data_IF_452790522803
#
_entry.id   IF_452790522803
#
_cell.length_a   1.000
_cell.length_b   1.000
_cell.length_c   1.000
_cell.angle_alpha   90.00
_cell.angle_beta   90.00
_cell.angle_gamma   90.00
#
_symmetry.space_group_name_H-M   'P 1'
#
loop_
_entity.id
_entity.type
_entity.pdbx_description
1 polymer ?
#
# COMPACT_ATOMS: atom_id res chain seq x y z
N UNK A 1 -29.29 -2.02 -6.00
CA UNK A 1 -28.79 -3.46 -5.29
C UNK A 1 -28.20 -2.30 -3.83
N UNK A 2 -28.91 -3.11 -2.88
CA UNK A 2 -27.72 -3.17 -1.34
C UNK A 2 -26.18 -3.33 -1.43
N UNK A 3 -25.43 -2.93 -1.10
CA UNK A 3 -24.07 -2.78 -1.26
C UNK A 3 -23.63 -4.15 -0.57
N UNK A 4 -24.13 -4.37 0.59
CA UNK A 4 -24.13 -5.16 1.12
C UNK A 4 -25.11 -6.18 1.80
N UNK A 5 -25.59 -6.93 0.61
CA UNK A 5 -27.21 -7.48 1.29
C UNK A 5 -26.88 -9.18 1.44
N UNK A 6 -25.30 -9.78 0.64
CA UNK A 6 -25.41 -11.15 1.05
C UNK A 6 -24.23 -11.60 2.17
N UNK A 7 -23.99 -10.44 3.08
CA UNK A 7 -22.82 -10.51 3.85
C UNK A 7 -23.26 -10.66 5.35
N UNK A 8 -22.83 -11.70 6.33
CA UNK A 8 -23.00 -12.12 7.23
C UNK A 8 -22.84 -11.01 8.51
N UNK A 9 -23.57 -10.56 9.22
CA UNK A 9 -23.44 -10.14 10.84
C UNK A 9 -22.69 -10.45 11.81
N UNK A 10 -21.65 -10.27 11.49
CA UNK A 10 -21.02 -10.87 12.81
C UNK A 10 -20.80 -9.35 14.58
N UNK A 11 -21.09 -10.32 15.65
CA UNK A 11 -21.08 -9.21 16.55
C UNK A 11 -19.65 -8.51 16.86
N UNK A 12 -19.65 -7.15 17.15
CA UNK A 12 -18.27 -6.96 17.67
C UNK A 12 -17.36 -5.74 16.58
N UNK A 13 -18.40 -4.63 15.90
CA UNK A 13 -17.75 -3.95 14.99
C UNK A 13 -16.75 -4.21 14.43
N UNK A 14 -16.36 -3.51 12.92
CA UNK A 14 -16.99 -3.16 12.31
C UNK A 14 -17.57 -4.40 11.31
N UNK A 15 -18.51 -4.06 10.64
CA UNK A 15 -19.12 -5.17 9.38
C UNK A 15 -17.99 -5.42 8.32
N UNK A 16 -17.80 -6.66 7.88
CA UNK A 16 -16.93 -6.87 6.58
C UNK A 16 -17.02 -6.15 5.40
N UNK A 17 -18.41 -5.24 5.28
CA UNK A 17 -19.03 -4.45 4.28
C UNK A 17 -18.13 -3.09 4.47
N UNK A 18 -18.42 -2.73 6.01
CA UNK A 18 -17.59 -1.26 5.71
C UNK A 18 -16.23 -1.31 6.38
N UNK A 19 -15.76 -2.27 6.32
CA UNK A 19 -14.10 -2.16 6.14
C UNK A 19 -13.73 -2.48 4.83
N UNK A 20 -14.38 -3.09 4.08
CA UNK A 20 -13.98 -3.21 2.76
C UNK A 20 -14.65 -2.13 1.59
N UNK A 21 -15.48 -1.08 2.30
CA UNK A 21 -16.16 -0.16 1.68
C UNK A 21 -15.92 1.19 1.97
N UNK A 22 -15.25 1.26 3.36
CA UNK A 22 -14.64 2.57 3.30
C UNK A 22 -13.42 2.34 4.37
N UNK A 23 -12.92 1.53 5.02
CA UNK A 23 -12.10 1.36 5.72
C UNK A 23 -10.64 1.17 4.99
N UNK A 24 -10.30 -0.18 4.31
CA UNK A 24 -9.52 -0.66 3.28
C UNK A 24 -8.87 0.40 1.99
N UNK A 25 -9.95 1.60 1.88
CA UNK A 25 -9.52 2.19 0.62
C UNK A 25 -8.73 3.46 1.05
N UNK A 26 -9.52 3.96 2.62
CA UNK A 26 -9.05 5.10 3.18
C UNK A 26 -7.08 5.62 2.87
N UNK A 27 -6.59 4.55 2.82
CA UNK A 27 -4.80 4.67 3.10
C UNK A 27 -4.57 5.25 1.46
N UNK A 28 -5.18 4.76 0.74
CA UNK A 28 -5.57 5.19 -0.86
C UNK A 28 -5.97 6.43 -1.03
N UNK A 29 -6.84 6.88 -0.75
CA UNK A 29 -7.54 8.62 -1.05
C UNK A 29 -6.55 9.35 -0.16
N UNK A 30 -5.76 8.86 1.03
CA UNK A 30 -5.07 10.08 1.53
C UNK A 30 -3.69 9.82 0.98
N UNK A 31 -3.10 8.93 0.17
CA UNK A 31 -1.92 8.80 -0.61
C UNK A 31 -2.18 9.46 -1.62
N UNK A 32 -3.11 9.51 -2.51
CA UNK A 32 -3.26 10.26 -3.60
C UNK A 32 -3.50 11.85 -3.16
N UNK A 33 -4.16 12.21 -2.26
CA UNK A 33 -4.15 13.11 -1.44
C UNK A 33 -2.87 14.27 -0.95
N UNK A 34 -1.95 13.35 -0.44
CA UNK A 34 -0.79 14.01 -0.15
C UNK A 34 0.45 13.65 -1.40
N UNK A 35 -0.07 13.06 -2.01
CA UNK A 35 0.66 13.04 -2.87
C UNK A 35 0.41 14.14 -4.05
N UNK A 36 -0.25 14.47 -4.12
CA UNK A 36 -0.99 16.10 -4.80
C UNK A 36 -0.81 16.94 -4.26
N UNK A 37 -1.21 17.15 -3.14
CA UNK A 37 -0.22 18.40 -2.14
C UNK A 37 1.11 18.34 -2.30
N UNK A 38 1.95 17.14 -2.10
CA UNK A 38 3.28 16.98 -2.63
C UNK A 38 3.66 17.91 -3.79
N UNK A 39 3.05 17.35 -5.17
CA UNK A 39 3.39 17.55 -6.12
C UNK A 39 3.33 19.19 -6.94
N UNK A 40 2.11 19.61 -5.78
CA UNK A 40 2.35 21.32 -5.99
C UNK A 40 3.10 22.18 -5.35
N UNK A 41 3.72 21.62 -4.00
CA UNK A 41 4.33 22.11 -3.75
C UNK A 41 6.21 22.12 -4.30
N UNK A 42 6.24 20.94 -4.99
CA UNK A 42 7.42 20.74 -5.64
C UNK A 42 7.67 21.55 -6.37
N UNK A 43 6.60 21.74 -7.48
CA UNK A 43 6.72 22.38 -8.55
C UNK A 43 6.91 23.78 -8.20
N UNK A 44 6.75 24.24 -6.93
CA UNK A 44 7.41 25.37 -6.21
C UNK A 44 9.20 25.88 -5.70
N UNK A 45 9.68 24.08 -5.21
CA UNK A 45 10.45 24.46 -4.49
C UNK A 45 11.82 23.94 -5.84
N UNK A 46 12.54 24.83 -5.52
CA UNK A 46 13.96 23.78 -5.89
C UNK A 46 14.81 22.72 -5.66
N UNK A 47 15.07 21.29 -6.44
CA UNK A 47 15.61 20.80 -6.22
C UNK A 47 16.86 20.35 -5.21
N UNK A 48 16.52 19.56 -4.11
CA UNK A 48 17.13 19.61 -3.21
C UNK A 48 18.00 18.39 -3.36
N UNK A 49 19.30 18.68 -3.36
CA UNK A 49 20.43 17.00 -3.16
C UNK A 49 20.28 16.34 -2.42
N UNK A 50 19.78 15.39 -2.35
CA UNK A 50 19.83 14.13 -1.49
C UNK A 50 19.96 13.21 -2.18
N UNK A 51 19.84 12.48 -3.02
CA UNK A 51 19.81 11.57 -3.67
C UNK A 51 20.64 10.25 -3.15
N UNK A 52 19.83 8.92 -2.52
CA UNK A 52 20.27 7.70 -2.15
C UNK A 52 20.67 6.99 -3.26
N UNK A 53 21.40 6.04 -3.65
CA UNK A 53 22.21 4.98 -4.30
C UNK A 53 21.58 3.70 -3.62
N UNK A 54 20.12 3.96 -4.22
CA UNK A 54 19.62 1.94 -4.54
C UNK A 54 20.28 1.44 -4.84
N UNK A 55 20.37 0.11 -4.64
CA UNK A 55 20.88 -1.11 -5.17
C UNK A 55 19.66 -1.44 -5.97
N UNK A 56 20.11 -1.12 -7.35
CA UNK A 56 19.23 -1.43 -8.51
C UNK A 56 18.11 -2.69 -8.32
N UNK A 57 19.28 -4.15 -7.99
CA UNK A 57 18.25 -5.53 -7.81
C UNK A 57 17.02 -5.26 -6.92
N UNK A 58 17.25 -4.43 -6.23
CA UNK A 58 16.33 -4.28 -4.96
C UNK A 58 15.04 -3.62 -5.28
N UNK A 59 15.26 -2.53 -6.00
CA UNK A 59 14.29 -1.74 -6.73
C UNK A 59 13.45 -2.67 -7.47
N UNK A 60 14.14 -3.58 -8.57
CA UNK A 60 13.42 -4.73 -9.52
C UNK A 60 12.81 -5.19 -8.93
N UNK A 61 13.39 -6.00 -7.72
CA UNK A 61 12.16 -6.59 -6.82
C UNK A 61 11.32 -6.21 -6.42
N UNK A 62 11.46 -4.88 -5.74
CA UNK A 62 10.24 -4.13 -4.56
C UNK A 62 9.27 -3.94 -5.85
N UNK A 63 9.87 -3.46 -7.40
CA UNK A 63 8.63 -2.95 -7.91
C UNK A 63 7.52 -4.00 -8.75
N UNK A 64 8.22 -5.65 -8.89
CA UNK A 64 7.84 -6.76 -9.22
C UNK A 64 6.67 -7.04 -8.31
N UNK A 65 7.11 -7.00 -6.96
CA UNK A 65 5.87 -7.14 -6.25
C UNK A 65 5.16 -6.72 -5.49
N UNK A 66 4.79 -5.07 -6.04
CA UNK A 66 3.80 -4.42 -6.79
C UNK A 66 3.27 -4.34 -7.38
N UNK A 67 3.57 -5.07 -8.33
CA UNK A 67 2.75 -5.37 -9.68
C UNK A 67 1.92 -6.63 -9.31
N UNK A 68 2.69 -7.46 -8.24
CA UNK A 68 2.02 -8.88 -7.98
C UNK A 68 1.09 -8.22 -7.11
N UNK A 69 1.43 -7.20 -5.98
CA UNK A 69 0.44 -7.06 -5.50
C UNK A 69 -0.96 -6.34 -5.65
N UNK A 70 -0.96 -5.34 -6.95
CA UNK A 70 -2.19 -5.02 -7.86
C UNK A 70 -2.61 -5.72 -8.46
N UNK A 71 -2.20 -7.18 -8.84
CA UNK A 71 -2.58 -8.00 -9.47
C UNK A 71 -2.98 -8.99 -8.12
N UNK A 72 -3.03 -9.08 -6.99
CA UNK A 72 -4.14 -9.82 -5.81
C UNK A 72 -5.15 -8.49 -5.34
N UNK A 73 -4.94 -7.27 -5.20
CA UNK A 73 -6.02 -6.57 -4.79
C UNK A 73 -6.98 -6.71 -6.25
N UNK A 74 -6.76 -6.51 -7.37
CA UNK A 74 -7.71 -6.86 -8.58
C UNK A 74 -8.17 -8.28 -8.35
N UNK A 75 -7.30 -9.19 -8.58
CA UNK A 75 -8.50 -10.92 -8.05
C UNK A 75 -9.36 -10.90 -6.98
N UNK A 76 -8.87 -9.71 -5.59
CA UNK A 76 -9.75 -10.12 -4.14
C UNK A 76 -10.91 -9.38 -4.89
N UNK A 77 -10.93 -8.31 -5.76
CA UNK A 77 -12.57 -7.04 -6.24
C UNK A 77 -13.13 -8.24 -7.32
N UNK A 78 -12.41 -8.89 -7.99
CA UNK A 78 -13.23 -9.99 -9.10
C UNK A 78 -13.78 -10.90 -8.46
N UNK A 79 -13.10 -11.36 -7.06
CA UNK A 79 -14.30 -12.79 -6.49
C UNK A 79 -15.05 -11.92 -5.61
N UNK A 80 -14.69 -10.93 -5.32
CA UNK A 80 -15.73 -10.22 -4.65
C UNK A 80 -17.24 -9.66 -5.55
N UNK A 81 -16.53 -9.30 -6.58
CA UNK A 81 -17.77 -8.44 -7.60
C UNK A 81 -18.87 -10.27 -7.81
N UNK A 82 -18.00 -11.70 -7.93
CA UNK A 82 -18.83 -12.45 -8.41
C UNK A 82 -19.39 -13.44 -7.20
N UNK A 83 -19.33 -12.71 -5.93
CA UNK A 83 -19.94 -13.00 -4.93
C UNK A 83 -20.88 -12.02 -4.34
N UNK A 84 -21.17 -11.16 -5.00
CA UNK A 84 -22.12 -9.69 -4.83
C UNK A 84 -21.90 -9.41 -3.15
N UNK A 85 -20.93 -9.43 -2.95
CA UNK A 85 -20.19 -9.42 -1.45
C UNK A 85 -19.98 -7.74 -1.45
N UNK A 86 -20.21 -6.59 -2.49
CA UNK A 86 -19.78 -5.33 -2.12
C UNK A 86 -18.54 -5.04 -2.98
N UNK A 87 -18.46 -3.90 -3.49
CA UNK A 87 -17.02 -3.62 -3.43
C UNK A 87 -16.40 -2.06 -3.30
N UNK A 88 -17.89 -1.56 -3.08
CA UNK A 88 -17.59 0.33 -2.95
C UNK A 88 -17.20 1.20 -3.10
N UNK A 89 -15.99 1.50 -2.29
CA UNK A 89 -14.66 2.29 -2.75
C UNK A 89 -13.69 1.20 -2.93
N UNK A 90 -13.71 0.38 -2.94
CA UNK A 90 -12.66 -0.57 -3.18
C UNK A 90 -11.75 -0.14 -4.36
N UNK A 91 -12.43 0.02 -5.40
CA UNK A 91 -11.28 0.44 -6.54
C UNK A 91 -10.53 1.66 -6.92
N UNK A 92 -10.66 2.14 -5.62
CA UNK A 92 -9.64 3.30 -5.38
C UNK A 92 -8.76 2.91 -4.95
N UNK A 93 -7.93 1.18 -4.95
CA UNK A 93 -7.31 0.65 -4.33
C UNK A 93 -6.16 0.52 -5.08
N UNK A 94 -6.37 0.09 -6.54
CA UNK A 94 -5.68 -0.14 -7.97
C UNK A 94 -5.48 1.15 -8.08
N UNK A 95 -6.38 2.06 -8.26
CA UNK A 95 -5.21 3.69 -8.81
C UNK A 95 -4.62 4.17 -7.75
N UNK A 96 -4.42 3.68 -6.61
CA UNK A 96 -3.32 4.05 -5.58
C UNK A 96 -2.14 3.17 -5.91
N UNK A 97 -2.45 1.97 -6.15
CA UNK A 97 -1.15 1.11 -6.69
C UNK A 97 -0.32 1.54 -8.19
N UNK A 98 -1.62 2.14 -9.06
CA UNK A 98 -1.03 2.63 -10.91
C UNK A 98 -0.10 4.15 -9.87
N UNK A 99 -0.64 4.62 -8.63
CA UNK A 99 0.05 5.80 -8.49
C UNK A 99 1.72 5.49 -8.17
N UNK A 100 1.75 4.75 -7.13
CA UNK A 100 2.55 3.95 -6.51
C UNK A 100 3.48 3.46 -7.59
N UNK A 101 3.13 2.71 -8.63
CA UNK A 101 3.77 2.17 -9.80
C UNK A 101 4.88 3.36 -10.54
N UNK A 102 3.87 4.18 -10.86
CA UNK A 102 4.24 5.87 -11.41
C UNK A 102 5.63 6.32 -10.33
N UNK A 103 5.17 6.58 -8.95
CA UNK A 103 6.48 7.39 -8.26
C UNK A 103 7.43 6.20 -8.65
N UNK A 104 7.67 5.28 -8.52
CA UNK A 104 8.99 4.26 -8.60
C UNK A 104 9.52 4.10 -10.17
N UNK A 105 8.91 4.29 -11.15
CA UNK A 105 9.26 4.18 -12.49
C UNK A 105 9.87 5.67 -12.82
N UNK A 106 9.06 6.83 -12.06
CA UNK A 106 10.20 8.00 -12.18
C UNK A 106 11.41 8.32 -11.31
N UNK A 107 11.14 7.70 -10.16
CA UNK A 107 12.11 7.81 -9.15
C UNK A 107 13.29 6.40 -9.57
N UNK A 108 13.24 5.81 -10.14
CA UNK A 108 14.16 4.76 -10.64
C UNK A 108 15.72 5.04 -10.33
N UNK A 109 16.38 5.86 -10.32
CA UNK A 109 17.49 6.26 -10.49
C UNK A 109 18.22 6.65 -9.12
N UNK A 110 16.69 7.80 -8.54
CA UNK A 110 17.11 8.50 -7.23
C UNK A 110 15.55 8.51 -6.75
N UNK A 111 15.57 8.16 -5.22
CA UNK A 111 14.45 7.76 -4.23
C UNK A 111 14.66 9.39 -3.29
N UNK A 112 13.51 10.17 -3.59
CA UNK A 112 13.37 11.04 -3.06
C UNK A 112 12.66 10.91 -1.24
N UNK A 113 13.65 11.53 -0.12
CA UNK A 113 13.07 11.24 1.08
C UNK A 113 11.63 10.96 1.01
N UNK A 114 10.87 12.10 0.91
CA UNK A 114 10.03 12.73 0.53
C UNK A 114 9.21 11.71 0.67
N UNK A 115 8.94 10.91 -0.41
CA UNK A 115 8.53 10.05 -1.54
C UNK A 115 8.66 8.83 -0.60
N UNK A 116 9.73 8.39 0.28
CA UNK A 116 9.79 6.86 0.55
C UNK A 116 9.45 7.32 2.24
N UNK A 117 8.87 8.58 2.61
CA UNK A 117 8.32 8.72 3.92
C UNK A 117 6.90 8.32 3.68
N UNK A 118 6.49 9.24 2.36
CA UNK A 118 4.64 8.60 2.21
C UNK A 118 4.29 7.52 1.49
N UNK A 119 5.30 6.37 1.04
CA UNK A 119 4.76 5.44 0.92
C UNK A 119 5.41 4.45 2.07
N UNK A 120 6.35 4.52 2.85
CA UNK A 120 6.10 3.84 4.21
C UNK A 120 4.88 4.26 4.63
N UNK A 121 4.79 5.59 5.12
CA UNK A 121 3.31 5.64 5.65
C UNK A 121 1.90 4.97 5.26
N UNK A 122 1.85 4.91 3.67
CA UNK A 122 0.92 4.49 2.97
C UNK A 122 1.00 2.96 2.91
N UNK A 123 2.07 1.97 3.06
CA UNK A 123 2.30 0.75 3.29
C UNK A 123 1.91 0.44 5.00
N UNK A 124 2.11 1.02 5.44
CA UNK A 124 1.75 0.53 7.35
C UNK A 124 0.23 0.96 7.35
N UNK A 125 0.02 1.93 6.47
CA UNK A 125 -1.49 1.76 7.20
C UNK A 125 -2.45 1.02 6.31
N UNK A 126 -1.80 0.63 5.02
CA UNK A 126 -2.67 -0.75 4.55
C UNK A 126 -2.28 -1.66 5.33
N UNK A 127 -1.47 -1.87 5.92
CA UNK A 127 -0.68 -3.24 6.77
C UNK A 127 -1.87 -3.30 7.69
N UNK A 128 -1.82 -2.00 8.98
CA UNK A 128 -2.72 -2.42 10.04
C UNK A 128 -4.02 -2.83 9.87
N UNK A 129 -4.87 -2.11 8.36
CA UNK A 129 -6.32 -2.56 8.29
C UNK A 129 -6.31 -3.90 7.31
N UNK A 130 -5.36 -3.83 6.44
CA UNK A 130 -5.56 -5.72 6.34
C UNK A 130 -5.30 -6.86 7.59
N UNK A 131 -4.62 -6.46 8.44
CA UNK A 131 -4.59 -6.90 9.54
C UNK A 131 -5.83 -7.05 10.32
N UNK A 132 -6.41 -5.98 10.90
CA UNK A 132 -7.97 -6.14 11.05
C UNK A 132 -9.10 -6.96 10.42
N UNK A 133 -8.64 -6.32 8.81
CA UNK A 133 -9.55 -7.06 8.12
C UNK A 133 -8.86 -9.02 7.89
N UNK A 134 -8.24 -9.27 8.42
CA UNK A 134 -7.50 -11.05 8.28
C UNK A 134 -8.05 -11.34 9.73
N UNK A 135 -7.79 -10.39 10.57
CA UNK A 135 -8.68 -11.22 12.16
C UNK A 135 -9.96 -11.05 12.01
N UNK A 136 -10.96 -10.15 11.46
CA UNK A 136 -12.31 -10.71 11.05
C UNK A 136 -12.73 -11.76 10.44
N UNK A 137 -11.92 -12.08 9.16
CA UNK A 137 -12.57 -12.99 8.12
C UNK A 137 -11.89 -14.35 8.71
N UNK A 138 -11.09 -14.38 10.14
CA UNK A 138 -10.92 -15.55 10.83
C UNK A 138 -11.80 -15.99 11.25
N UNK A 139 -12.46 -14.87 12.02
CA UNK A 139 -14.10 -15.02 12.75
C UNK A 139 -15.38 -15.40 11.72
N UNK A 140 -15.20 -14.71 10.62
CA UNK A 140 -16.09 -14.84 9.79
C UNK A 140 -15.83 -16.52 9.10
N UNK A 141 -14.36 -17.69 8.96
CA UNK A 141 -14.40 -18.47 8.65
C UNK A 141 -14.95 -19.60 9.71
N UNK A 142 -14.98 -19.53 11.00
CA UNK A 142 -15.30 -20.02 11.97
C UNK A 142 -17.00 -19.92 12.05
N UNK A 143 -17.46 -19.46 11.77
CA UNK A 143 -19.39 -19.23 11.32
C UNK A 143 -19.69 -19.13 10.14
N UNK A 144 -18.92 -19.02 9.04
CA UNK A 144 -19.61 -19.42 7.44
C UNK A 144 -19.65 -20.95 7.54
N UNK A 145 -20.72 -21.63 6.82
CA UNK A 145 -20.81 -22.78 6.19
C UNK A 145 -20.35 -22.44 4.76
N UNK A 146 -20.08 -23.84 4.49
CA UNK A 146 -18.95 -23.90 2.90
C UNK A 146 -19.98 -23.20 1.39
N UNK A 147 -20.63 -22.34 1.50
CA UNK A 147 -21.37 -22.20 0.21
C UNK A 147 -21.48 -21.39 -0.70
N UNK A 148 -20.33 -19.80 -0.10
CA UNK A 148 -20.17 -19.24 -0.92
C UNK A 148 -19.00 -19.85 -2.03
N UNK A 149 -19.15 -19.13 -3.47
CA UNK A 149 -18.31 -19.23 -4.82
C UNK A 149 -16.64 -18.56 -4.05
N UNK A 150 -16.49 -17.76 -3.15
CA UNK A 150 -15.47 -16.81 -2.75
C UNK A 150 -15.10 -17.25 -1.11
N UNK A 151 -14.91 -18.73 -0.58
CA UNK A 151 -15.22 -19.32 0.50
C UNK A 151 -14.27 -18.21 1.45
N UNK A 152 -14.57 -18.10 2.87
CA UNK A 152 -14.27 -17.49 4.03
C UNK A 152 -12.27 -17.90 4.25
N UNK A 153 -12.16 -19.35 3.67
CA UNK A 153 -10.62 -19.14 3.77
C UNK A 153 -9.90 -19.20 2.68
N UNK A 154 -10.11 -18.70 2.13
CA UNK A 154 -9.74 -18.04 0.27
C UNK A 154 -9.88 -16.23 0.80
N UNK A 155 -10.67 -15.82 1.35
CA UNK A 155 -10.93 -14.80 1.98
C UNK A 155 -9.79 -14.23 2.67
N UNK A 156 -9.75 -15.28 3.57
CA UNK A 156 -8.66 -15.07 4.44
C UNK A 156 -7.29 -15.38 4.06
N UNK A 157 -6.95 -16.05 3.38
CA UNK A 157 -5.41 -16.55 2.84
C UNK A 157 -5.21 -14.80 1.52
N UNK A 158 -5.51 -14.83 1.09
CA UNK A 158 -5.47 -13.69 0.10
C UNK A 158 -5.51 -12.08 0.73
N UNK A 159 -6.26 -12.15 2.17
CA UNK A 159 -5.91 -10.65 2.88
C UNK A 159 -4.92 -11.33 3.60
N UNK A 160 -4.55 -11.73 3.90
CA UNK A 160 -3.44 -12.45 4.99
C UNK A 160 -2.11 -12.24 4.06
N UNK A 161 -1.74 -12.90 2.85
CA UNK A 161 -0.95 -12.48 1.97
C UNK A 161 -0.96 -11.04 1.24
N UNK A 162 -1.93 -9.95 1.18
CA UNK A 162 -1.34 -9.17 1.01
C UNK A 162 -1.10 -8.14 2.39
N UNK A 163 -1.26 -8.35 3.89
CA UNK A 163 -0.91 -8.16 5.08
C UNK A 163 0.53 -8.01 4.73
N UNK A 164 1.03 -9.08 4.62
CA UNK A 164 2.39 -9.62 4.76
C UNK A 164 3.27 -8.56 3.46
N UNK A 165 2.82 -8.34 2.59
CA UNK A 165 3.63 -8.22 1.26
C UNK A 165 3.63 -6.34 1.80
N UNK A 166 2.37 -5.75 2.55
CA UNK A 166 2.36 -4.46 2.85
C UNK A 166 3.63 -4.25 4.21
N UNK A 167 3.63 -5.25 5.06
CA UNK A 167 4.52 -5.42 5.93
C UNK A 167 5.97 -5.41 5.55
N UNK A 168 6.31 -6.02 4.31
CA UNK A 168 7.72 -6.38 3.75
C UNK A 168 8.01 -4.70 2.87
N UNK A 169 6.89 -4.62 2.19
CA UNK A 169 6.97 -3.25 1.25
C UNK A 169 7.45 -2.30 2.63
N UNK A 170 6.40 -2.14 3.91
CA UNK A 170 7.17 -0.77 4.58
C UNK A 170 8.53 -1.44 5.14
N UNK A 171 8.98 -2.79 5.63
CA UNK A 171 10.42 -2.53 5.95
C UNK A 171 11.17 -2.18 4.54
N UNK A 172 11.04 -2.13 3.21
CA UNK A 172 12.18 -2.30 2.47
C UNK A 172 12.01 -0.34 2.47
N UNK A 173 11.08 0.27 2.14
CA UNK A 173 10.87 1.97 2.68
C UNK A 173 11.57 2.41 4.13
N UNK A 174 11.61 1.56 5.06
CA UNK A 174 12.26 1.97 6.48
C UNK A 174 13.99 1.77 6.03
N UNK A 175 14.38 0.70 5.41
CA UNK A 175 15.55 0.28 4.88
C UNK A 175 16.04 1.43 4.22
N UNK A 176 15.72 1.39 2.78
CA UNK A 176 15.71 3.00 1.63
C UNK A 176 15.79 4.11 2.77
N UNK A 177 15.30 4.58 3.93
CA UNK A 177 15.49 5.87 4.58
C UNK A 177 16.74 5.74 5.58
N UNK A 178 16.91 4.27 6.07
CA UNK A 178 18.11 3.99 6.74
C UNK A 178 19.39 4.19 6.07
N UNK A 179 18.78 4.15 5.12
CA UNK A 179 20.59 3.83 3.83
C UNK A 179 20.62 5.07 3.90
N UNK A 180 19.61 6.04 3.46
CA UNK A 180 20.17 7.43 3.09
C UNK A 180 20.45 8.41 3.74
N UNK A 181 20.54 8.05 5.15
CA UNK A 181 21.15 8.81 6.54
C UNK A 181 22.49 8.68 6.45
N UNK A 182 23.48 7.96 6.06
CA UNK A 182 24.43 7.46 6.12
C UNK A 182 25.35 8.47 4.91
N UNK A 183 24.99 8.78 4.18
CA UNK A 183 25.87 9.50 3.06
C UNK A 183 25.64 11.19 3.35
N UNK A 184 26.70 10.99 4.07
CA UNK A 184 27.27 12.54 5.03
C UNK A 184 28.26 13.33 3.54
N UNK A 185 27.62 14.66 3.63
CA UNK A 185 28.36 14.86 2.52
C UNK A 185 30.25 14.77 2.82
N UNK A 186 30.87 14.81 2.52
CA UNK A 186 32.27 15.34 2.39
C UNK A 186 33.01 16.76 2.63
N UNK A 187 33.26 16.67 4.31
CA UNK A 187 33.32 18.16 4.35
C UNK A 187 34.10 19.32 3.18
N UNK A 188 33.71 20.05 3.11
CA UNK A 188 34.25 20.72 1.56
C UNK A 188 35.58 21.28 2.29
N UNK A 189 36.22 20.80 1.57
CA UNK A 189 38.19 21.18 1.79
C UNK A 189 38.11 22.60 0.88
N UNK A 190 37.76 23.80 1.35
CA UNK A 190 38.73 24.89 1.06
C UNK A 190 39.81 24.97 1.10
N UNK A 191 40.35 24.37 -0.13
CA UNK A 191 41.84 24.80 -0.83
C UNK A 191 42.11 25.95 -0.99
N UNK A 192 42.82 25.77 0.16
CA UNK A 192 43.85 27.51 0.48
C UNK A 192 44.39 28.18 -0.43
N UNK A 193 44.40 28.97 -1.04
CA UNK A 193 44.71 29.95 -2.45
C UNK A 193 46.05 30.71 -1.57
N UNK A 194 47.50 30.04 -1.74
CA UNK A 194 48.24 30.37 -0.97
C UNK A 194 48.63 31.91 -2.13
#
# INVERSE_FOLDING_TARGET
MPLCANRVPLPGSPSTCTLDTVIVPLPSFLLVAAFLLLYLRLLKAKPSPGATSYPKWLHYVYFILVIAALGMALLEIGRLVVDDLGVGLLPITPVAFFLVLYILWHERRVRTRAMSYLLSGYWLFLCIVFIVKTVRLRVLEQHESAKSKYPASDQLLDNAVMAGLFAVFFCAEIISIMLSKSVTPEPFELGGVR
#
